data_IF_698479850517
#
_entry.id   IF_698479850517
#
_cell.length_a   1.000
_cell.length_b   1.000
_cell.length_c   1.000
_cell.angle_alpha   90.00
_cell.angle_beta   90.00
_cell.angle_gamma   90.00
#
_symmetry.space_group_name_H-M   'P 1'
#
loop_
_entity.id
_entity.type
_entity.pdbx_description
1 polymer ?
#
# COMPACT_ATOMS: atom_id res chain seq x y z
N UNK A 1 -2.14 -2.17 -15.12
CA UNK A 1 -3.10 -0.89 -14.41
C UNK A 1 -2.58 -0.40 -13.02
N UNK A 2 -2.44 0.74 -12.42
CA UNK A 2 -2.10 0.50 -11.09
C UNK A 2 -3.39 0.26 -9.83
N UNK A 3 -4.05 0.86 -9.98
CA UNK A 3 -5.29 0.82 -9.34
C UNK A 3 -6.34 -0.34 -9.68
N UNK A 4 -6.85 -0.61 -8.52
CA UNK A 4 -7.93 -2.23 -9.33
C UNK A 4 -9.44 -1.55 -8.39
N UNK A 5 -10.21 -1.68 -9.09
CA UNK A 5 -11.76 -1.85 -8.23
C UNK A 5 -12.18 -3.20 -7.66
N UNK A 6 -11.93 -3.41 -6.73
CA UNK A 6 -12.81 -5.05 -5.72
C UNK A 6 -13.85 -4.78 -5.20
N UNK A 7 -14.74 -5.87 -5.72
CA UNK A 7 -15.48 -6.31 -4.92
C UNK A 7 -15.43 -7.01 -3.77
N UNK A 8 -15.83 -6.38 -2.45
CA UNK A 8 -15.31 -7.33 -1.17
C UNK A 8 -16.93 -7.17 -0.27
N UNK A 9 -16.67 -7.85 0.44
CA UNK A 9 -18.02 -8.32 1.46
C UNK A 9 -17.34 -8.51 2.83
N UNK A 10 -18.49 -8.31 3.83
CA UNK A 10 -17.69 -7.72 5.11
C UNK A 10 -19.21 -7.29 6.11
N UNK A 11 -18.75 -7.53 7.11
CA UNK A 11 -19.33 -7.54 8.31
C UNK A 11 -19.55 -5.68 8.68
N UNK A 12 -20.53 -5.00 8.92
CA UNK A 12 -20.54 -3.91 9.77
C UNK A 12 -21.62 -4.06 10.91
N UNK A 13 -20.98 -3.80 12.37
CA UNK A 13 -22.23 -3.20 13.31
C UNK A 13 -22.33 -2.43 13.85
N UNK A 14 -23.61 -1.92 13.66
CA UNK A 14 -24.62 -0.57 13.32
C UNK A 14 -24.84 -0.25 15.24
N UNK A 15 -24.52 0.47 16.12
CA UNK A 15 -25.19 0.80 17.42
C UNK A 15 -26.47 0.99 17.81
N UNK A 16 -27.65 1.40 18.30
CA UNK A 16 -28.71 1.39 17.99
C UNK A 16 -28.97 3.52 17.90
N UNK A 17 -28.36 4.11 18.75
CA UNK A 17 -28.05 5.34 18.44
C UNK A 17 -27.35 6.01 16.72
N UNK A 18 -26.59 5.16 15.94
CA UNK A 18 -26.40 5.77 15.28
C UNK A 18 -27.38 5.42 13.98
N UNK A 19 -28.63 4.71 13.97
CA UNK A 19 -29.91 4.21 13.01
C UNK A 19 -30.16 5.82 12.67
N UNK A 20 -30.31 6.98 13.08
CA UNK A 20 -31.10 8.06 12.50
C UNK A 20 -30.84 8.65 11.50
N UNK A 21 -29.18 8.13 10.71
CA UNK A 21 -29.06 8.51 9.73
C UNK A 21 -29.07 7.67 8.33
N UNK A 22 -28.87 7.93 7.21
CA UNK A 22 -29.25 6.69 6.03
C UNK A 22 -28.30 6.03 6.65
N UNK A 23 -28.65 4.70 6.15
CA UNK A 23 -27.99 3.54 6.35
C UNK A 23 -26.97 3.56 5.48
N UNK A 24 -27.14 4.13 4.04
CA UNK A 24 -25.81 3.83 2.93
C UNK A 24 -24.66 4.86 3.32
N UNK A 25 -25.10 6.66 3.80
CA UNK A 25 -23.81 6.71 4.29
C UNK A 25 -23.02 6.43 5.32
N UNK A 26 -24.04 5.89 6.13
CA UNK A 26 -23.72 4.93 7.52
C UNK A 26 -22.20 4.33 7.28
N UNK A 27 -22.73 2.72 6.44
CA UNK A 27 -21.77 2.45 5.59
C UNK A 27 -20.86 2.49 5.04
N UNK A 28 -20.91 3.85 4.46
CA UNK A 28 -20.00 3.95 3.85
C UNK A 28 -18.31 4.95 4.81
N UNK A 29 -19.27 5.29 5.70
CA UNK A 29 -18.36 5.59 6.87
C UNK A 29 -17.17 5.01 7.50
N UNK A 30 -18.52 3.90 7.88
CA UNK A 30 -17.96 2.70 8.81
C UNK A 30 -17.22 1.99 8.22
N UNK A 31 -17.44 1.84 6.93
CA UNK A 31 -16.31 1.00 5.69
C UNK A 31 -14.79 1.80 5.81
N UNK A 32 -15.18 3.29 5.67
CA UNK A 32 -13.90 3.98 4.94
C UNK A 32 -12.79 3.35 6.64
N UNK A 33 -13.70 4.18 7.80
CA UNK A 33 -12.75 3.99 9.12
C UNK A 33 -12.11 2.46 9.30
N UNK A 34 -12.87 1.57 8.55
CA UNK A 34 -12.61 0.29 8.66
C UNK A 34 -11.60 -0.29 7.59
N UNK A 35 -11.21 0.28 6.72
CA UNK A 35 -10.46 -0.54 5.61
C UNK A 35 -9.34 0.79 4.91
N UNK A 36 -9.82 2.25 5.05
CA UNK A 36 -8.91 3.43 4.27
C UNK A 36 -7.61 3.12 5.02
N UNK A 37 -6.35 3.45 4.23
CA UNK A 37 -5.06 3.27 4.92
C UNK A 37 -4.79 1.74 5.18
N UNK A 38 -5.53 0.46 5.04
CA UNK A 38 -5.08 -0.65 5.35
C UNK A 38 -4.83 -1.59 4.08
N UNK A 39 -3.49 -2.36 4.46
CA UNK A 39 -3.19 -3.35 3.51
C UNK A 39 -4.07 -4.95 3.66
N UNK A 40 -4.38 -5.13 2.24
CA UNK A 40 -5.36 -5.83 2.44
C UNK A 40 -4.84 -7.37 1.84
N UNK A 41 -4.33 -8.11 2.46
CA UNK A 41 -3.44 -9.57 2.53
C UNK A 41 -3.58 -10.09 0.77
N UNK A 42 -2.80 -9.97 -0.10
CA UNK A 42 -3.26 -10.39 -1.82
C UNK A 42 -4.39 -9.52 -2.74
N UNK A 43 -4.33 -8.67 -2.07
CA UNK A 43 -5.09 -7.44 -2.94
C UNK A 43 -4.52 -5.56 -2.87
N UNK A 44 -3.83 -5.67 -1.76
CA UNK A 44 -3.16 -4.51 -1.68
C UNK A 44 -3.44 -3.30 -0.60
N UNK A 45 -3.28 -1.98 -1.08
CA UNK A 45 -3.05 -1.00 -0.23
C UNK A 45 -4.53 -0.55 0.08
N UNK A 46 -5.80 -0.22 0.35
CA UNK A 46 -7.10 -0.07 0.18
C UNK A 46 -7.09 1.89 0.54
N UNK A 47 -7.83 2.28 -0.67
CA UNK A 47 -7.79 4.01 -0.78
C UNK A 47 -9.14 4.18 -0.06
N UNK A 48 -10.02 3.93 -0.47
CA UNK A 48 -11.28 4.37 -0.40
C UNK A 48 -12.60 3.53 -1.14
N UNK A 49 -13.67 3.38 -0.35
CA UNK A 49 -14.89 2.62 -0.39
C UNK A 49 -15.80 3.48 -1.82
N UNK A 50 -15.73 2.90 -2.60
CA UNK A 50 -16.50 3.42 -3.81
C UNK A 50 -17.68 3.88 -3.86
N UNK A 51 -18.18 2.39 -3.77
CA UNK A 51 -19.93 2.29 -3.96
C UNK A 51 -20.43 0.63 -2.84
N UNK A 52 -21.99 1.09 -2.61
CA UNK A 52 -22.63 -0.32 -1.86
C UNK A 52 -22.97 -0.73 -3.06
N UNK A 53 -22.83 -2.32 -2.99
CA UNK A 53 -23.33 -3.21 -3.94
C UNK A 53 -24.98 -3.62 -3.79
N UNK A 54 -24.61 -4.20 -2.17
CA UNK A 54 -25.95 -4.63 -1.85
C UNK A 54 -25.79 -4.70 -0.46
N UNK A 55 -26.60 -4.63 0.47
CA UNK A 55 -26.96 -5.16 1.76
C UNK A 55 -27.71 -6.01 1.90
N UNK A 56 -27.50 -7.25 2.89
CA UNK A 56 -28.30 -7.96 3.44
C UNK A 56 -29.49 -7.52 4.44
N UNK A 57 -30.52 -8.17 5.10
CA UNK A 57 -31.13 -8.14 6.45
C UNK A 57 -30.24 -7.78 7.30
N UNK A 58 -30.49 -6.78 8.56
CA UNK A 58 -29.66 -6.76 9.85
C UNK A 58 -30.13 -7.70 10.46
N UNK A 59 -28.96 -8.54 11.23
CA UNK A 59 -29.49 -9.26 12.37
C UNK A 59 -29.05 -9.04 13.76
N UNK A 60 -29.96 -8.73 14.57
CA UNK A 60 -29.80 -8.30 15.95
C UNK A 60 -28.75 -8.90 17.18
N UNK A 61 -28.29 -8.10 17.33
CA UNK A 61 -26.85 -9.32 17.89
C UNK A 61 -27.66 -9.17 19.77
N UNK A 62 -28.49 -10.25 20.13
CA UNK A 62 -28.85 -10.36 21.62
C UNK A 62 -27.99 -9.69 22.30
N UNK A 63 -26.86 -9.92 22.59
CA UNK A 63 -26.10 -9.67 23.71
C UNK A 63 -25.59 -8.17 23.94
N UNK A 64 -25.68 -7.41 22.84
CA UNK A 64 -25.35 -6.04 22.85
C UNK A 64 -26.06 -5.31 22.23
N UNK A 65 -27.65 -6.20 21.58
CA UNK A 65 -28.35 -4.87 21.13
C UNK A 65 -27.75 -4.50 19.73
N UNK A 66 -27.08 -4.83 19.14
CA UNK A 66 -26.96 -3.91 17.70
C UNK A 66 -27.22 -4.77 16.53
N UNK A 67 -26.84 -3.93 15.31
CA UNK A 67 -27.25 -4.90 14.26
C UNK A 67 -26.08 -4.96 13.70
N UNK A 68 -25.95 -6.37 12.94
CA UNK A 68 -24.67 -6.83 11.88
C UNK A 68 -25.39 -6.62 10.93
N UNK A 69 -24.86 -5.91 9.82
CA UNK A 69 -25.49 -6.24 8.59
C UNK A 69 -24.54 -7.04 7.49
N UNK A 70 -24.50 -7.41 6.71
CA UNK A 70 -23.57 -8.15 5.50
C UNK A 70 -23.99 -7.46 4.42
N UNK A 71 -22.51 -6.91 4.04
CA UNK A 71 -22.67 -5.93 2.85
C UNK A 71 -21.20 -6.07 2.10
N UNK A 72 -22.31 -5.96 0.77
CA UNK A 72 -20.97 -6.13 -0.86
C UNK A 72 -20.82 -4.87 -1.25
N UNK A 73 -19.60 -4.31 -1.48
CA UNK A 73 -19.09 -3.13 -1.56
C UNK A 73 -17.96 -2.83 -2.70
N UNK A 74 -17.82 -2.03 -3.12
CA UNK A 74 -16.69 -1.75 -4.25
C UNK A 74 -16.05 -1.29 -3.26
N UNK A 75 -14.91 -1.34 -3.69
CA UNK A 75 -13.17 -0.84 -2.75
C UNK A 75 -12.09 -0.25 -3.50
N UNK A 76 -11.40 0.88 -3.94
CA UNK A 76 -10.26 0.76 -5.13
C UNK A 76 -8.98 0.63 -4.05
N UNK A 77 -8.49 -0.07 -4.91
CA UNK A 77 -7.34 -0.69 -4.12
C UNK A 77 -6.04 -0.06 -4.86
N UNK A 78 -4.93 -0.05 -4.56
CA UNK A 78 -3.61 0.59 -5.07
C UNK A 78 -3.25 -1.25 -5.17
N UNK A 79 -3.10 -1.68 -6.80
CA UNK A 79 -2.62 -3.13 -6.44
C UNK A 79 -2.12 -2.82 -7.76
N UNK A 80 -0.67 -2.58 -8.16
CA UNK A 80 0.42 -2.52 -9.21
C UNK A 80 0.63 -4.01 -10.05
N UNK A 81 1.29 -4.18 -10.93
CA UNK A 81 1.18 -5.41 -11.08
C UNK A 81 3.26 -5.88 -11.01
N UNK A 82 3.11 -7.12 -11.63
CA UNK A 82 4.22 -7.25 -12.20
C UNK A 82 4.80 -6.89 -13.68
N UNK A 83 5.95 -6.22 -13.98
CA UNK A 83 6.62 -5.78 -14.86
C UNK A 83 5.81 -4.00 -15.58
N UNK A 84 5.19 -3.62 -14.45
CA UNK A 84 4.64 -2.69 -14.36
C UNK A 84 5.66 -1.33 -14.29
N UNK A 85 6.02 -0.13 -15.29
CA UNK A 85 6.36 0.64 -14.95
C UNK A 85 5.45 2.07 -14.13
N UNK A 86 6.03 2.43 -13.26
CA UNK A 86 5.72 3.52 -12.48
C UNK A 86 6.65 4.44 -12.27
N UNK A 87 6.45 5.88 -12.13
CA UNK A 87 7.23 6.72 -12.40
C UNK A 87 6.88 7.13 -10.38
N UNK A 88 8.52 7.76 -9.72
CA UNK A 88 8.07 8.25 -8.42
C UNK A 88 9.58 9.35 -7.91
N UNK A 89 9.07 9.23 -7.09
CA UNK A 89 10.27 10.13 -6.10
C UNK A 89 11.59 9.68 -5.24
N UNK A 90 12.62 9.95 -5.72
CA UNK A 90 13.67 8.99 -4.94
C UNK A 90 13.23 9.38 -3.02
N UNK A 91 13.39 8.69 -2.25
CA UNK A 91 13.44 8.93 -0.76
C UNK A 91 14.41 9.32 -0.09
N UNK A 92 14.95 8.04 -0.43
CA UNK A 92 16.29 7.88 0.07
C UNK A 92 17.52 6.58 -0.63
N UNK A 93 18.64 6.97 -0.88
CA UNK A 93 19.40 6.12 -1.59
C UNK A 93 20.48 5.88 -0.61
N UNK A 94 20.50 4.25 -0.13
CA UNK A 94 21.86 3.55 0.47
C UNK A 94 22.46 2.60 -0.26
N UNK A 95 23.39 2.19 0.67
CA UNK A 95 24.42 0.93 -0.36
C UNK A 95 23.41 -0.29 -0.17
N UNK A 96 22.63 -0.35 0.43
CA UNK A 96 21.51 -1.28 0.08
C UNK A 96 20.50 -1.65 -0.93
N UNK A 97 20.08 -0.51 -1.15
CA UNK A 97 19.43 0.06 -2.46
C UNK A 97 18.65 1.81 -2.28
N UNK A 98 17.72 1.76 -2.80
CA UNK A 98 16.72 3.10 -3.15
C UNK A 98 15.61 2.62 -2.62
N UNK A 99 15.01 3.92 -1.79
CA UNK A 99 13.58 3.64 -1.57
C UNK A 99 13.01 5.10 -2.54
N UNK A 100 11.84 4.37 -2.99
CA UNK A 100 10.95 5.45 -3.97
C UNK A 100 9.38 5.64 -3.44
N UNK A 101 9.00 7.01 -3.50
CA UNK A 101 7.93 7.41 -2.74
C UNK A 101 6.91 7.36 -3.82
N UNK A 102 5.80 7.02 -4.19
CA UNK A 102 4.64 7.61 -5.03
C UNK A 102 3.99 8.96 -4.05
N UNK A 103 4.05 9.29 -3.23
CA UNK A 103 3.64 10.40 -2.37
C UNK A 103 2.39 9.96 -1.11
N UNK A 104 1.69 8.90 -2.15
CA UNK A 104 0.81 8.05 -0.91
C UNK A 104 1.41 6.69 -0.26
N UNK A 105 2.20 6.10 -0.88
CA UNK A 105 3.04 4.74 -0.48
C UNK A 105 4.34 4.96 -0.73
N UNK A 106 5.12 4.62 0.29
CA UNK A 106 6.61 4.71 0.23
C UNK A 106 7.85 3.64 0.30
N UNK A 107 6.55 2.19 0.15
CA UNK A 107 7.91 0.83 0.46
C UNK A 107 8.12 0.46 -1.01
N UNK A 108 8.31 1.44 -1.67
CA UNK A 108 9.05 0.53 -2.62
C UNK A 108 10.85 0.58 -3.09
N UNK A 109 11.41 -0.53 -3.02
CA UNK A 109 12.81 -0.75 -2.67
C UNK A 109 13.44 -1.43 -4.17
N UNK A 110 14.23 -0.15 -4.58
CA UNK A 110 15.24 -0.71 -5.98
C UNK A 110 16.64 -1.64 -5.24
N UNK A 111 16.73 -2.88 -5.16
CA UNK A 111 17.69 -3.58 -4.75
C UNK A 111 18.79 -3.06 -5.76
N UNK A 112 20.13 -3.47 -5.37
CA UNK A 112 21.21 -2.90 -5.93
C UNK A 112 21.60 -4.09 -7.15
N UNK A 113 20.99 -5.44 -6.78
CA UNK A 113 21.33 -6.76 -7.43
C UNK A 113 20.46 -6.36 -8.95
N UNK A 114 19.55 -5.51 -9.22
CA UNK A 114 18.75 -5.09 -10.04
C UNK A 114 18.90 -3.38 -10.85
N UNK A 115 20.03 -3.02 -9.74
CA UNK A 115 20.98 -1.53 -10.51
C UNK A 115 21.78 -2.16 -11.83
N UNK A 116 21.77 -1.22 -13.07
CA UNK A 116 22.50 -1.98 -13.80
C UNK A 116 24.13 -1.95 -13.17
N UNK A 117 24.65 -3.24 -14.09
CA UNK A 117 26.19 -4.04 -13.26
C UNK A 117 27.51 -2.28 -13.26
N UNK A 118 27.22 -1.00 -13.14
CA UNK A 118 28.30 -0.52 -13.07
C UNK A 118 28.29 0.55 -12.03
N UNK A 119 27.21 0.27 -10.97
CA UNK A 119 27.55 1.40 -9.61
C UNK A 119 28.48 0.48 -8.95
N UNK A 120 29.60 1.25 -8.71
CA UNK A 120 30.59 1.60 -7.55
C UNK A 120 30.11 2.41 -6.45
N UNK A 121 29.51 1.34 -5.30
CA UNK A 121 29.83 2.74 -4.39
C UNK A 121 30.70 3.32 -3.56
N UNK A 122 30.56 4.56 -3.67
CA UNK A 122 31.59 5.57 -2.87
C UNK A 122 31.19 6.09 -1.55
N UNK A 123 31.81 5.71 -1.00
CA UNK A 123 32.34 5.13 0.94
C UNK A 123 31.86 6.39 1.59
N UNK A 124 31.21 7.74 1.27
CA UNK A 124 30.96 9.00 1.84
C UNK A 124 29.38 9.10 1.23
N UNK A 125 28.57 9.18 2.53
CA UNK A 125 27.38 10.17 2.40
C UNK A 125 26.80 10.38 1.28
N UNK A 126 25.44 9.97 1.43
CA UNK A 126 24.79 10.32 0.26
C UNK A 126 24.76 10.47 -1.10
N UNK A 127 25.46 10.39 -1.72
CA UNK A 127 25.99 10.69 -2.84
C UNK A 127 26.51 9.77 -3.61
N UNK A 128 25.91 9.33 -4.85
CA UNK A 128 26.29 7.83 -5.64
C UNK A 128 26.91 8.68 -7.18
N UNK A 129 27.93 9.12 -7.51
CA UNK A 129 29.01 9.24 -8.33
C UNK A 129 29.91 8.18 -8.74
N UNK A 130 29.75 7.86 -10.49
CA UNK A 130 29.86 6.97 -11.24
C UNK A 130 30.52 7.46 -12.62
N UNK A 131 31.76 7.72 -12.53
CA UNK A 131 32.53 8.23 -13.81
C UNK A 131 32.18 7.41 -15.01
N UNK A 132 31.34 7.54 -15.61
CA UNK A 132 31.48 7.80 -17.30
C UNK A 132 30.41 7.46 -18.07
N UNK A 133 30.09 8.31 -19.30
CA UNK A 133 29.05 8.73 -20.16
C UNK A 133 27.83 8.36 -20.14
N UNK A 134 27.04 7.66 -19.45
CA UNK A 134 25.86 8.36 -19.22
C UNK A 134 24.98 7.93 -17.95
N UNK A 135 25.80 8.79 -16.99
CA UNK A 135 25.30 7.94 -15.55
C UNK A 135 24.03 9.05 -14.91
N UNK A 136 23.21 7.65 -14.95
CA UNK A 136 22.08 8.59 -14.32
C UNK A 136 22.79 8.17 -12.69
N UNK A 137 22.91 9.52 -11.96
CA UNK A 137 23.00 10.02 -10.46
C UNK A 137 21.59 10.23 -9.91
N UNK A 138 21.15 8.90 -9.11
CA UNK A 138 19.89 8.87 -8.16
C UNK A 138 20.17 10.06 -6.96
N UNK A 139 20.09 11.17 -6.92
CA UNK A 139 19.80 12.20 -5.96
C UNK A 139 18.63 12.10 -5.35
N UNK A 140 18.47 12.23 -4.37
CA UNK A 140 17.32 12.15 -3.56
C UNK A 140 16.15 13.71 -3.88
N UNK A 141 15.30 13.50 -3.83
CA UNK A 141 14.17 13.89 -4.38
C UNK A 141 13.61 14.05 -6.05
N UNK A 142 14.69 13.03 -6.62
CA UNK A 142 14.82 13.12 -7.99
C UNK A 142 13.59 12.29 -8.70
N UNK A 143 12.77 12.46 -9.66
CA UNK A 143 11.76 11.41 -10.28
C UNK A 143 12.28 10.34 -11.10
N UNK A 144 12.37 9.47 -11.26
CA UNK A 144 12.37 8.24 -11.46
C UNK A 144 11.46 7.44 -12.04
N UNK A 145 11.39 6.80 -13.09
CA UNK A 145 10.78 5.27 -13.62
C UNK A 145 11.24 4.18 -13.15
N UNK A 146 10.89 3.08 -12.44
CA UNK A 146 11.05 1.82 -12.12
C UNK A 146 10.00 0.93 -12.36
N UNK A 147 10.66 -0.17 -12.99
CA UNK A 147 9.88 -1.31 -13.10
C UNK A 147 9.39 -2.35 -12.00
N UNK A 148 8.55 -2.69 -11.37
CA UNK A 148 7.90 -3.39 -10.84
C UNK A 148 8.36 -4.39 -11.05
N UNK A 149 9.07 -4.92 -9.76
CA UNK A 149 9.60 -6.91 -10.05
C UNK A 149 8.60 -7.50 -9.32
N UNK A 150 8.66 -7.64 -8.14
CA UNK A 150 7.22 -8.43 -7.71
C UNK A 150 6.95 -7.58 -6.19
N UNK A 151 5.54 -7.81 -5.61
CA UNK A 151 5.05 -7.79 -4.25
C UNK A 151 5.08 -8.96 -3.28
N UNK A 152 5.43 -7.94 -2.19
CA UNK A 152 5.76 -9.12 -0.93
C UNK A 152 4.76 -8.28 0.02
N UNK A 153 3.77 -9.27 0.51
CA UNK A 153 2.59 -9.07 1.73
C UNK A 153 3.41 -10.00 2.92
N UNK A 154 3.37 -9.18 3.76
CA UNK A 154 3.69 -9.97 5.19
C UNK A 154 2.96 -9.32 6.41
N UNK A 155 2.15 -11.00 6.19
CA UNK A 155 0.93 -10.68 7.17
C UNK A 155 1.09 -11.14 8.52
N UNK A 156 2.50 -11.47 9.27
CA UNK A 156 2.80 -11.60 10.64
C UNK A 156 3.23 -10.09 11.62
N UNK A 157 3.09 -8.97 9.84
CA UNK A 157 3.15 -7.62 11.37
C UNK A 157 2.56 -7.17 12.05
N UNK A 158 1.08 -7.92 12.42
CA UNK A 158 -0.07 -7.24 13.56
C UNK A 158 0.39 -7.82 15.04
N UNK A 159 1.28 -8.21 15.59
CA UNK A 159 1.35 -9.08 16.43
C UNK A 159 3.13 -8.53 17.10
N UNK A 160 3.76 -8.11 17.52
CA UNK A 160 4.62 -8.06 18.68
C UNK A 160 5.29 -6.54 18.87
N UNK A 161 5.30 -6.41 20.41
CA UNK A 161 5.91 -5.19 21.31
C UNK A 161 7.36 -5.23 21.14
N UNK A 162 8.08 -4.69 20.59
CA UNK A 162 9.35 -4.08 21.07
C UNK A 162 10.18 -2.99 20.79
N UNK A 163 10.60 -1.82 21.02
CA UNK A 163 11.13 -0.56 20.61
C UNK A 163 12.16 -0.77 19.98
N UNK A 164 12.68 -2.10 19.32
CA UNK A 164 14.37 -1.86 18.87
C UNK A 164 13.89 -2.45 17.00
N UNK A 165 13.40 -3.31 16.69
CA UNK A 165 12.97 -3.86 15.80
C UNK A 165 11.85 -3.27 14.65
N UNK A 166 12.88 -3.08 13.28
CA UNK A 166 12.34 -1.90 11.88
C UNK A 166 10.74 -2.67 11.61
N UNK A 167 9.93 -2.67 12.47
CA UNK A 167 8.29 -2.60 11.91
C UNK A 167 8.40 -2.88 10.51
N UNK A 168 8.45 -4.11 10.49
CA UNK A 168 8.15 -4.68 8.49
C UNK A 168 6.95 -4.20 8.10
N UNK A 169 7.32 -3.36 7.09
CA UNK A 169 6.04 -3.27 6.00
C UNK A 169 5.42 -4.51 5.48
N UNK A 170 3.64 -3.70 6.03
CA UNK A 170 2.78 -4.97 5.79
C UNK A 170 2.56 -5.02 4.24
N UNK A 171 3.10 -3.94 3.40
CA UNK A 171 3.37 -4.38 2.02
C UNK A 171 4.21 -3.78 1.51
N UNK A 172 5.22 -4.66 0.40
CA UNK A 172 6.86 -4.61 -0.19
C UNK A 172 6.75 -4.16 -1.51
N UNK A 173 7.00 -3.38 -2.21
CA UNK A 173 7.37 -3.64 -3.73
C UNK A 173 8.68 -3.60 -4.33
N UNK A 174 9.05 -4.59 -4.87
CA UNK A 174 10.72 -4.64 -5.35
C UNK A 174 10.37 -3.94 -6.65
N UNK A 175 11.33 -3.02 -7.11
CA UNK A 175 11.56 -2.90 -8.31
C UNK A 175 12.80 -2.59 -8.65
N UNK A 176 13.23 -2.41 -10.08
CA UNK A 176 14.16 -2.45 -11.35
C UNK A 176 14.55 -1.28 -11.96
N UNK A 177 15.46 -0.65 -12.22
CA UNK A 177 15.79 0.63 -12.69
C UNK A 177 16.40 -0.04 -14.28
N UNK A 178 16.32 -1.68 -14.39
CA UNK A 178 16.57 -1.92 -15.54
C UNK A 178 15.62 -2.29 -16.57
N UNK A 179 15.53 -1.83 -17.75
CA UNK A 179 14.93 -2.15 -19.11
C UNK A 179 15.01 -1.98 -20.52
#
# INVERSE_FOLDING_TARGET
>A
MMFRLVTYRDSVEIKPCEFEKDLNELFIKKLNSKYTDKIIDGLGLAICVSDIIRYGKGAILRTKGSAIYKIEFKIAVFSPYRQQIIKGVVCHSDNNGIKVSLGFFDDIIVVPMQMDKKNNFGNKSGLCTIENKSKLVYNVGSEINVKIVDIIYNSSASSTTSADEREIPPMVILASTDY
#
